data_IF_683574691053
#
_entry.id   IF_683574691053
#
_cell.length_a   1.000
_cell.length_b   1.000
_cell.length_c   1.000
_cell.angle_alpha   90.00
_cell.angle_beta   90.00
_cell.angle_gamma   90.00
#
_symmetry.space_group_name_H-M   'P 1'
#
loop_
_entity.id
_entity.type
_entity.pdbx_description
1 polymer ?
#
# COMPACT_ATOMS: atom_id res chain seq x y z
N UNK A 1 -10.12 -1.12 27.19
CA UNK A 1 -10.04 -2.23 26.79
C UNK A 1 -10.50 -3.92 27.10
N UNK A 2 -11.77 -4.38 26.38
CA UNK A 2 -11.57 -5.88 26.52
C UNK A 2 -10.52 -6.47 26.19
N UNK A 3 -10.63 -7.83 26.99
CA UNK A 3 -9.21 -8.85 27.40
C UNK A 3 -8.84 -9.15 25.47
N UNK A 4 -9.49 -9.32 24.26
CA UNK A 4 -9.62 -9.43 23.24
C UNK A 4 -9.26 -8.64 22.13
N UNK A 5 -9.36 -7.32 22.28
CA UNK A 5 -9.09 -6.38 22.08
C UNK A 5 -7.29 -6.00 22.74
N UNK A 6 -7.03 -6.10 23.13
CA UNK A 6 -5.42 -6.14 23.41
C UNK A 6 -5.01 -7.37 22.63
N UNK A 7 -4.67 -8.42 22.42
CA UNK A 7 -4.65 -9.06 21.94
C UNK A 7 -4.34 -8.75 20.43
N UNK A 8 -5.57 -8.58 19.97
CA UNK A 8 -6.33 -7.90 18.64
C UNK A 8 -4.97 -7.16 18.41
N UNK A 9 -5.02 -5.64 19.25
CA UNK A 9 -3.89 -4.89 19.07
C UNK A 9 -2.63 -5.50 18.64
N UNK A 10 -2.22 -6.31 19.75
CA UNK A 10 -0.77 -6.75 19.20
C UNK A 10 -0.33 -7.57 17.58
N UNK A 11 -1.94 -8.79 17.37
CA UNK A 11 -1.70 -8.65 16.10
C UNK A 11 -1.26 -7.57 15.37
N UNK A 12 -2.22 -5.88 15.08
CA UNK A 12 -2.02 -5.36 14.64
C UNK A 12 -0.78 -4.76 14.34
N UNK A 13 -0.42 -4.55 15.49
CA UNK A 13 1.59 -4.32 16.10
C UNK A 13 2.10 -5.31 15.26
N UNK A 14 2.26 -6.13 15.25
CA UNK A 14 3.20 -7.05 14.51
C UNK A 14 2.74 -7.22 12.96
N UNK A 15 1.27 -6.96 12.17
CA UNK A 15 1.57 -7.19 11.07
C UNK A 15 1.86 -5.85 10.57
N UNK A 16 2.24 -4.82 10.68
CA UNK A 16 2.59 -3.50 10.52
C UNK A 16 4.10 -3.78 10.09
N UNK A 17 4.96 -4.86 10.93
CA UNK A 17 6.05 -4.89 10.43
C UNK A 17 6.35 -5.52 8.90
N UNK A 18 5.07 -6.23 8.22
CA UNK A 18 4.73 -6.81 7.28
C UNK A 18 4.76 -5.52 5.57
N UNK A 19 4.55 -4.57 6.39
CA UNK A 19 4.05 -3.12 5.25
C UNK A 19 5.03 -2.98 3.73
N UNK A 20 4.93 -3.05 3.40
CA UNK A 20 5.83 -3.12 1.87
C UNK A 20 6.29 -4.39 1.07
N UNK A 21 6.60 -5.53 2.56
CA UNK A 21 6.85 -6.58 1.71
C UNK A 21 6.20 -7.72 1.48
N UNK A 22 4.70 -7.88 1.92
CA UNK A 22 3.65 -8.57 2.14
C UNK A 22 3.09 -8.96 0.09
N UNK A 23 3.08 -7.75 -0.32
CA UNK A 23 2.45 -7.25 -1.67
C UNK A 23 2.51 -8.70 -2.02
N UNK A 24 1.58 -8.96 -3.20
CA UNK A 24 -0.18 -9.38 -3.11
C UNK A 24 -0.63 -9.62 -1.96
N UNK A 25 -0.19 -10.05 -0.64
CA UNK A 25 -0.77 -10.58 0.56
C UNK A 25 -1.37 -9.75 1.37
N UNK A 26 -1.91 -9.50 2.31
CA UNK A 26 -2.45 -9.06 3.26
C UNK A 26 -1.57 -8.80 4.11
N UNK A 27 -1.77 -7.64 5.16
CA UNK A 27 -0.89 -7.22 6.44
C UNK A 27 -1.78 -8.36 7.36
N UNK A 28 -0.83 -9.55 8.37
CA UNK A 28 -1.38 -10.43 9.49
C UNK A 28 -0.56 -10.49 10.23
N UNK A 29 -0.90 -10.64 11.32
CA UNK A 29 -0.07 -10.85 12.86
C UNK A 29 -0.78 -11.79 13.58
N UNK A 30 -0.37 -12.46 14.32
CA UNK A 30 -1.27 -13.06 15.00
C UNK A 30 -0.37 -13.66 16.20
N UNK A 31 -0.72 -14.14 17.52
CA UNK A 31 -0.35 -13.90 18.55
C UNK A 31 -1.16 -15.33 19.34
N UNK A 32 -0.33 -16.75 20.18
CA UNK A 32 -1.18 -17.21 21.04
C UNK A 32 -1.34 -16.88 22.36
N UNK A 33 -2.62 -17.00 23.23
CA UNK A 33 -2.38 -16.78 24.35
C UNK A 33 -2.71 -18.12 25.21
N UNK A 34 -2.08 -18.25 26.14
CA UNK A 34 -2.16 -19.52 27.38
C UNK A 34 -2.64 -18.53 28.74
N UNK A 35 -3.29 -18.81 29.89
CA UNK A 35 -3.28 -18.26 30.79
C UNK A 35 -3.22 -16.55 30.91
N UNK A 36 -3.62 -16.38 29.88
CA UNK A 36 -3.37 -14.95 30.13
C UNK A 36 -2.48 -14.18 29.14
N UNK A 37 -1.11 -14.96 29.16
CA UNK A 37 0.45 -14.68 28.72
C UNK A 37 0.11 -14.88 26.92
N UNK A 38 0.69 -14.01 26.59
CA UNK A 38 1.50 -14.62 25.35
C UNK A 38 2.52 -15.44 25.18
N UNK A 39 2.19 -16.71 24.21
CA UNK A 39 3.49 -17.29 24.40
C UNK A 39 3.91 -18.17 23.31
N UNK A 40 3.23 -17.03 22.12
CA UNK A 40 3.65 -17.31 20.75
C UNK A 40 3.53 -15.92 20.10
N UNK A 41 3.94 -15.62 18.96
CA UNK A 41 3.61 -14.15 18.07
C UNK A 41 4.29 -14.41 17.02
N UNK A 42 3.87 -13.89 15.78
CA UNK A 42 4.33 -13.77 14.36
C UNK A 42 3.39 -13.00 13.44
N UNK A 43 4.16 -12.92 12.49
CA UNK A 43 3.38 -11.92 11.30
C UNK A 43 4.20 -12.69 9.96
N UNK A 44 3.18 -12.51 9.10
CA UNK A 44 3.49 -12.39 7.66
C UNK A 44 4.60 -11.47 7.21
N UNK A 45 5.68 -11.67 6.96
CA UNK A 45 6.86 -10.99 6.86
C UNK A 45 7.10 -10.83 5.22
N UNK A 46 6.84 -11.70 4.12
CA UNK A 46 7.12 -11.26 3.00
C UNK A 46 6.09 -12.40 2.22
N UNK A 47 5.58 -11.95 0.48
CA UNK A 47 4.86 -12.85 -0.10
C UNK A 47 5.68 -14.04 -0.15
N UNK A 48 4.97 -15.17 0.01
CA UNK A 48 5.31 -16.27 -0.38
C UNK A 48 5.95 -16.99 0.64
N UNK A 49 6.33 -16.43 1.85
CA UNK A 49 6.77 -16.80 2.75
C UNK A 49 5.72 -17.38 3.72
N UNK A 50 6.02 -18.17 5.31
CA UNK A 50 5.00 -18.60 5.71
C UNK A 50 3.99 -17.14 6.52
N UNK A 51 2.73 -17.74 6.26
CA UNK A 51 1.64 -16.78 7.51
C UNK A 51 1.96 -16.54 8.79
N UNK A 52 1.34 -15.53 9.35
CA UNK A 52 1.61 -15.25 10.49
C UNK A 52 1.03 -16.35 11.72
N UNK A 53 0.40 -17.20 11.23
CA UNK A 53 -0.34 -17.91 12.46
C UNK A 53 0.47 -19.03 12.07
N UNK A 54 1.17 -19.31 11.19
CA UNK A 54 2.25 -20.08 10.82
C UNK A 54 3.52 -20.20 11.45
N UNK A 55 4.20 -18.94 11.84
CA UNK A 55 5.01 -18.06 12.65
C UNK A 55 4.79 -18.27 14.14
N UNK A 56 3.21 -17.38 14.28
CA UNK A 56 2.85 -17.70 15.98
C UNK A 56 3.22 -18.90 16.30
N UNK A 57 2.47 -20.60 15.93
CA UNK A 57 3.06 -21.62 16.75
C UNK A 57 4.14 -21.85 15.89
N UNK A 58 4.83 -21.40 15.72
CA UNK A 58 6.26 -22.39 15.81
C UNK A 58 7.48 -21.74 16.57
N UNK A 59 6.62 -20.06 16.81
CA UNK A 59 7.28 -19.54 18.13
C UNK A 59 7.20 -20.26 19.81
N UNK A 60 5.95 -20.92 19.66
CA UNK A 60 5.50 -21.51 20.75
C UNK A 60 6.39 -22.48 21.49
N UNK A 61 7.42 -22.64 22.60
CA UNK A 61 8.35 -23.04 23.13
C UNK A 61 7.73 -24.89 23.58
N UNK A 62 6.82 -25.18 24.21
CA UNK A 62 5.87 -25.59 24.55
C UNK A 62 4.53 -26.09 23.77
N UNK A 63 4.71 -26.96 22.64
CA UNK A 63 3.27 -27.00 22.09
C UNK A 63 2.16 -27.79 22.38
N UNK A 64 2.29 -28.53 23.45
CA UNK A 64 1.33 -29.00 24.17
C UNK A 64 0.22 -27.90 25.28
N UNK A 65 0.80 -26.61 25.05
CA UNK A 65 0.16 -25.60 25.89
C UNK A 65 -1.04 -25.20 24.49
N UNK A 66 -0.63 -25.11 22.70
CA UNK A 66 -1.80 -24.99 21.55
C UNK A 66 -3.07 -25.64 22.43
N UNK A 67 -3.31 -26.62 22.73
CA UNK A 67 -4.47 -27.43 23.51
C UNK A 67 -5.03 -26.58 24.13
N UNK A 68 -4.67 -26.25 25.09
CA UNK A 68 -5.58 -25.39 25.77
C UNK A 68 -5.43 -23.77 25.54
N UNK A 69 -4.73 -23.50 24.73
CA UNK A 69 -4.82 -21.84 24.31
C UNK A 69 -5.16 -20.90 23.59
N UNK A 70 -5.91 -19.43 23.16
CA UNK A 70 -6.52 -18.78 22.01
C UNK A 70 -5.52 -18.35 21.11
N UNK A 71 -5.86 -18.93 20.13
CA UNK A 71 -5.12 -17.95 18.82
C UNK A 71 -6.48 -16.84 18.81
N UNK A 72 -5.20 -15.88 18.28
CA UNK A 72 -5.60 -14.16 18.02
C UNK A 72 -5.47 -14.03 16.51
N UNK A 73 -5.89 -13.35 15.60
CA UNK A 73 -5.06 -12.58 14.18
C UNK A 73 -6.34 -11.57 13.48
N UNK A 74 -5.73 -11.05 13.45
CA UNK A 74 -6.13 -9.47 12.78
C UNK A 74 -6.75 -9.63 11.43
N UNK A 75 -6.78 -10.60 10.77
CA UNK A 75 -7.50 -11.41 9.63
C UNK A 75 -7.79 -12.46 10.10
N UNK A 76 -8.97 -12.96 8.63
CA UNK A 76 -9.69 -14.31 8.89
C UNK A 76 -8.38 -15.55 8.10
N UNK A 77 -8.21 -16.52 9.10
CA UNK A 77 -7.31 -17.27 8.58
C UNK A 77 -7.99 -17.98 7.29
N UNK A 78 -7.05 -18.53 5.95
CA UNK A 78 -7.00 -18.78 4.74
C UNK A 78 -7.76 -20.62 5.03
N UNK A 79 -8.55 -20.50 3.93
CA UNK A 79 -8.83 -22.10 4.30
C UNK A 79 -9.00 -22.60 2.73
N UNK A 80 -7.67 -22.22 2.27
CA UNK A 80 -7.46 -22.63 0.50
C UNK A 80 -6.23 -23.08 0.60
N UNK A 81 -5.89 -23.79 -0.42
CA UNK A 81 -4.26 -24.21 -0.92
C UNK A 81 -3.95 -22.97 -1.88
N UNK A 82 -2.97 -22.61 -1.14
CA UNK A 82 -1.63 -21.38 -2.20
C UNK A 82 -0.14 -21.94 -2.28
N UNK A 83 0.42 -21.47 -1.90
CA UNK A 83 1.91 -21.60 -2.43
C UNK A 83 2.29 -22.73 -0.84
N UNK A 84 1.49 -21.95 -0.10
CA UNK A 84 1.46 -22.91 1.93
C UNK A 84 0.17 -23.57 2.02
N UNK A 85 0.26 -24.76 2.72
CA UNK A 85 -1.42 -25.08 3.35
C UNK A 85 -1.81 -24.41 4.15
N UNK A 86 -3.49 -23.95 4.24
CA UNK A 86 -4.42 -23.65 4.36
C UNK A 86 -4.19 -23.32 6.42
N UNK A 87 -4.17 -22.09 6.62
CA UNK A 87 -4.14 -21.62 7.86
C UNK A 87 -4.76 -22.01 9.26
N UNK A 88 -5.93 -22.42 8.67
CA UNK A 88 -7.18 -22.88 9.14
C UNK A 88 -6.84 -24.56 9.79
N UNK A 89 -6.56 -24.95 8.73
CA UNK A 89 -6.32 -26.91 8.38
C UNK A 89 -4.81 -26.85 9.75
N UNK A 90 -3.81 -25.95 9.88
CA UNK A 90 -3.12 -26.07 10.85
C UNK A 90 -3.65 -26.07 12.25
N UNK A 91 -4.33 -24.54 12.33
CA UNK A 91 -5.17 -24.68 13.63
C UNK A 91 -5.52 -25.99 14.26
N UNK A 92 -6.57 -26.33 12.69
CA UNK A 92 -7.11 -27.48 13.59
C UNK A 92 -6.56 -29.02 13.96
N UNK A 93 -5.09 -29.11 12.50
CA UNK A 93 -4.12 -29.86 13.06
C UNK A 93 -3.89 -29.82 14.74
N UNK A 94 -3.43 -28.78 14.71
CA UNK A 94 -2.58 -28.64 16.40
C UNK A 94 -3.65 -28.48 17.15
N UNK A 95 -4.78 -28.64 17.33
CA UNK A 95 -5.79 -29.07 18.07
C UNK A 95 -5.86 -27.07 19.23
N UNK A 96 -6.22 -26.19 18.66
CA UNK A 96 -6.12 -24.52 19.20
C UNK A 96 -8.04 -24.96 19.41
N UNK A 97 -8.00 -25.00 20.74
CA UNK A 97 -9.44 -25.00 20.78
C UNK A 97 -10.70 -23.62 20.94
N UNK A 98 -9.82 -21.87 20.69
CA UNK A 98 -10.39 -21.22 20.22
C UNK A 98 -9.71 -20.21 19.57
N UNK A 99 -10.31 -19.49 18.53
CA UNK A 99 -9.97 -18.34 17.33
C UNK A 99 -10.55 -17.10 17.87
N UNK A 100 -10.16 -16.26 17.88
CA UNK A 100 -10.28 -14.93 18.01
C UNK A 100 -9.70 -14.22 16.79
N UNK A 101 -11.22 -13.18 15.99
CA UNK A 101 -10.71 -12.84 14.84
C UNK A 101 -11.32 -11.37 14.87
N UNK A 102 -10.16 -10.41 14.07
CA UNK A 102 -10.72 -8.80 13.78
C UNK A 102 -11.43 -9.20 13.25
N UNK A 103 -11.28 -9.17 11.76
CA UNK A 103 -11.85 -9.04 10.64
C UNK A 103 -11.90 -10.21 9.62
N UNK A 104 -13.19 -10.41 9.00
CA UNK A 104 -13.40 -11.15 7.88
C UNK A 104 -12.67 -11.04 6.67
N UNK A 105 -11.93 -11.87 5.88
CA UNK A 105 -11.15 -11.43 4.52
C UNK A 105 -12.24 -11.25 3.20
N UNK A 106 -12.12 -9.98 2.82
CA UNK A 106 -12.97 -9.57 1.60
C UNK A 106 -12.67 -10.68 0.62
N UNK A 107 -11.72 -11.60 -0.10
CA UNK A 107 -11.19 -11.89 -0.67
C UNK A 107 -12.45 -13.31 -1.27
N UNK A 108 -13.01 -13.29 -1.97
CA UNK A 108 -13.99 -13.97 -2.35
C UNK A 108 -13.59 -15.71 -2.26
N UNK A 109 -12.48 -16.03 -2.42
CA UNK A 109 -11.94 -17.80 -2.08
C UNK A 109 -11.54 -18.10 -0.59
N UNK A 110 -11.70 -16.99 0.51
CA UNK A 110 -11.38 -17.53 1.78
C UNK A 110 -12.91 -16.48 2.28
N UNK A 111 -13.39 -15.77 2.02
CA UNK A 111 -14.33 -14.92 2.65
C UNK A 111 -15.63 -15.74 3.59
N UNK A 112 -15.75 -15.85 4.82
CA UNK A 112 -15.86 -16.70 5.47
C UNK A 112 -15.45 -18.55 5.92
N UNK A 113 -14.87 -18.80 4.67
CA UNK A 113 -15.02 -20.05 4.65
C UNK A 113 -13.58 -20.68 5.51
N UNK A 114 -12.92 -20.26 6.18
CA UNK A 114 -12.13 -20.47 6.98
C UNK A 114 -12.60 -20.06 8.67
N UNK A 115 -13.43 -19.45 8.91
CA UNK A 115 -14.60 -19.60 9.79
C UNK A 115 -15.27 -20.73 9.66
N UNK A 116 -16.25 -21.08 8.72
CA UNK A 116 -16.71 -22.58 8.82
C UNK A 116 -16.36 -23.43 8.71
N UNK A 117 -14.83 -23.71 7.96
CA UNK A 117 -13.82 -24.79 8.99
C UNK A 117 -13.47 -25.09 9.99
N UNK A 118 -13.25 -24.05 10.72
CA UNK A 118 -12.63 -24.02 11.60
C UNK A 118 -14.06 -24.33 12.52
N UNK A 119 -14.93 -23.54 12.60
CA UNK A 119 -16.25 -24.07 13.46
C UNK A 119 -16.80 -25.40 13.31
N UNK A 120 -17.09 -26.04 11.81
CA UNK A 120 -17.19 -27.63 11.28
C UNK A 120 -15.93 -28.67 12.51
N UNK A 121 -14.77 -28.21 12.93
CA UNK A 121 -13.56 -28.74 13.50
C UNK A 121 -14.10 -28.61 14.63
N UNK A 122 -15.26 -27.88 15.33
CA UNK A 122 -15.28 -27.87 16.86
C UNK A 122 -14.92 -26.59 17.76
N UNK A 123 -13.61 -26.27 16.80
CA UNK A 123 -13.24 -24.51 17.29
C UNK A 123 -14.26 -23.57 17.71
N UNK A 124 -13.94 -23.32 18.88
CA UNK A 124 -14.65 -21.86 19.15
C UNK A 124 -14.21 -20.60 18.41
N UNK A 125 -15.12 -19.94 17.50
CA UNK A 125 -14.48 -19.18 16.83
C UNK A 125 -15.22 -17.79 17.00
N UNK A 126 -14.64 -16.46 17.84
CA UNK A 126 -15.26 -14.97 17.75
C UNK A 126 -14.80 -14.21 16.53
N UNK A 127 -15.61 -13.07 16.36
CA UNK A 127 -14.79 -12.05 14.91
C UNK A 127 -15.43 -10.87 15.63
N UNK A 128 -15.09 -9.73 14.79
CA UNK A 128 -15.30 -8.75 15.32
C UNK A 128 -14.70 -7.58 16.04
N UNK A 129 -13.29 -7.99 16.76
CA UNK A 129 -12.90 -7.17 17.64
C UNK A 129 -11.92 -6.33 16.70
N UNK A 130 -11.67 -5.04 16.94
CA UNK A 130 -11.00 -3.79 16.20
C UNK A 130 -11.71 -4.25 14.76
N UNK A 131 -12.37 -4.27 14.60
CA UNK A 131 -12.63 -4.67 13.16
C UNK A 131 -12.25 -3.50 12.12
N UNK A 132 -12.64 -2.40 12.41
CA UNK A 132 -12.28 -0.93 11.93
C UNK A 132 -10.62 -0.66 11.98
N UNK A 133 -9.86 -0.51 12.82
CA UNK A 133 -8.68 -0.79 13.12
C UNK A 133 -7.78 -1.89 12.24
N UNK A 134 -8.58 -3.27 11.59
CA UNK A 134 -8.12 -4.52 10.99
C UNK A 134 -8.09 -4.13 9.69
N UNK A 135 -9.47 -3.71 9.14
CA UNK A 135 -10.09 -3.16 8.11
C UNK A 135 -8.87 -1.50 7.37
N UNK A 136 -8.44 -0.86 8.53
CA UNK A 136 -7.46 0.43 8.16
C UNK A 136 -6.24 0.10 7.70
N UNK A 137 -5.82 -1.21 8.56
CA UNK A 137 -4.99 -1.86 8.04
C UNK A 137 -4.46 -2.05 7.34
N UNK A 138 -5.53 -2.58 6.24
CA UNK A 138 -5.40 -3.29 5.41
C UNK A 138 -6.40 -2.70 4.16
N UNK A 139 -6.13 -1.94 4.33
CA UNK A 139 -7.26 -0.74 3.52
C UNK A 139 -6.31 -1.02 2.00
N UNK A 140 -5.72 -1.19 1.32
CA UNK A 140 -4.68 -1.42 -0.19
C UNK A 140 -5.34 -2.56 -0.44
N UNK A 141 -5.10 -4.14 0.89
CA UNK A 141 -5.96 -5.45 0.43
C UNK A 141 -7.01 -5.12 -0.18
N UNK A 142 -8.20 -4.34 0.85
CA UNK A 142 -9.76 -4.36 0.84
C UNK A 142 -9.82 -3.57 -0.52
N UNK A 143 -9.70 -1.84 -0.35
CA UNK A 143 -9.67 -1.88 -1.53
C UNK A 143 -9.68 -2.32 -2.98
N UNK A 144 -8.41 -3.25 -3.36
CA UNK A 144 -8.29 -3.64 -4.25
C UNK A 144 -9.02 -4.99 -5.02
N UNK A 145 -9.97 -5.92 -3.43
CA UNK A 145 -10.41 -7.16 -3.91
C UNK A 145 -11.91 -6.52 -3.91
N UNK A 146 -12.37 -5.63 -3.00
CA UNK A 146 -14.01 -4.44 -3.14
C UNK A 146 -13.67 -3.66 -4.03
N UNK A 147 -13.10 -2.81 -4.63
CA UNK A 147 -13.05 -2.26 -5.30
C UNK A 147 -12.61 -2.36 -7.18
N UNK A 148 -11.78 -3.60 -7.25
CA UNK A 148 -10.95 -3.99 -8.45
C UNK A 148 -9.98 -2.87 -9.31
N UNK A 149 -9.49 -2.03 -7.56
CA UNK A 149 -8.53 -1.16 -8.05
C UNK A 149 -7.79 -1.12 -7.14
N UNK A 150 -6.03 -0.16 -7.63
CA UNK A 150 -5.60 -0.04 -6.18
C UNK A 150 -6.26 0.84 -5.07
N UNK A 151 -5.57 1.21 -3.96
CA UNK A 151 -5.60 2.28 -3.10
C UNK A 151 -5.09 3.59 -3.67
N UNK A 152 -5.36 4.34 -3.46
CA UNK A 152 -5.19 5.42 -4.82
C UNK A 152 -4.51 6.70 -3.48
N UNK A 153 -3.23 6.95 -3.30
CA UNK A 153 -2.46 8.08 -2.80
C UNK A 153 -2.65 9.44 -3.41
N UNK A 154 -2.35 10.12 -3.15
CA UNK A 154 -2.38 11.65 -4.37
C UNK A 154 -1.46 12.28 -3.54
N UNK A 155 -0.22 12.70 -3.71
CA UNK A 155 0.89 13.25 -3.02
C UNK A 155 1.80 14.12 -3.81
N UNK A 156 1.32 15.57 -3.05
CA UNK A 156 2.29 16.37 -3.48
C UNK A 156 3.08 17.39 -2.50
N UNK A 157 4.07 18.55 -2.76
CA UNK A 157 4.35 19.73 -2.09
C UNK A 157 4.51 20.37 -2.87
N UNK A 158 3.42 21.81 -2.28
CA UNK A 158 3.29 23.18 -3.03
C UNK A 158 3.88 23.98 -1.73
N UNK A 159 4.04 25.64 -2.40
CA UNK A 159 4.50 26.60 -1.87
C UNK A 159 3.48 26.71 -0.72
N UNK A 160 3.97 28.12 0.33
CA UNK A 160 1.99 28.68 1.22
C UNK A 160 1.50 29.85 0.00
N UNK A 161 1.94 29.89 -1.00
CA UNK A 161 1.20 30.59 -1.94
C UNK A 161 0.73 29.56 -3.15
N UNK A 162 0.57 28.44 -3.42
CA UNK A 162 0.00 27.45 -4.11
C UNK A 162 0.62 26.78 -5.33
N UNK A 163 2.28 27.31 -5.23
CA UNK A 163 2.69 26.62 -6.49
C UNK A 163 3.80 25.43 -6.03
N UNK A 164 3.55 24.20 -7.12
CA UNK A 164 4.36 22.64 -6.40
C UNK A 164 5.67 22.96 -8.01
N UNK A 165 6.22 24.13 -8.35
CA UNK A 165 7.36 24.34 -9.50
C UNK A 165 7.05 25.70 -9.45
N UNK A 166 8.67 25.97 -10.03
CA UNK A 166 8.91 27.46 -10.62
C UNK A 166 8.20 27.23 -12.34
N UNK A 167 7.73 28.24 -12.99
CA UNK A 167 7.74 28.18 -15.07
C UNK A 167 8.57 27.48 -15.43
N UNK A 168 10.08 28.38 -15.22
CA UNK A 168 11.40 28.05 -15.59
C UNK A 168 12.44 27.58 -14.44
N UNK A 169 13.14 26.36 -15.53
CA UNK A 169 14.06 25.83 -14.71
C UNK A 169 15.54 26.10 -15.51
N UNK A 170 16.39 26.26 -14.81
CA UNK A 170 17.91 26.63 -15.15
C UNK A 170 18.15 24.95 -15.55
N UNK A 171 17.81 23.85 -15.05
CA UNK A 171 18.20 22.78 -15.07
C UNK A 171 17.24 21.29 -15.01
N UNK A 172 17.14 20.27 -16.02
CA UNK A 172 16.50 19.58 -15.32
C UNK A 172 16.47 18.14 -14.21
N UNK A 173 16.16 19.57 -12.96
CA UNK A 173 16.13 18.65 -11.68
C UNK A 173 14.96 19.52 -10.69
N UNK A 174 14.70 18.51 -9.74
CA UNK A 174 13.81 18.69 -9.18
C UNK A 174 13.97 20.12 -8.38
N UNK A 175 13.01 21.11 -8.08
CA UNK A 175 12.93 22.37 -7.42
C UNK A 175 12.45 21.44 -5.73
N UNK A 176 13.38 21.63 -5.16
CA UNK A 176 12.93 20.79 -3.44
C UNK A 176 12.18 22.20 -2.63
N UNK A 177 10.57 21.96 -2.59
CA UNK A 177 9.69 23.19 -2.05
C UNK A 177 9.54 22.10 -0.88
N UNK A 178 9.77 21.24 0.08
CA UNK A 178 10.05 20.79 0.80
C UNK A 178 11.34 20.48 1.73
N UNK A 179 11.45 20.46 2.84
CA UNK A 179 12.74 20.30 3.35
C UNK A 179 13.10 18.79 3.48
N UNK A 180 14.32 18.61 4.10
CA UNK A 180 14.98 16.76 3.66
C UNK A 180 14.28 16.11 4.42
N UNK A 181 13.89 16.49 5.92
CA UNK A 181 13.34 15.44 6.71
C UNK A 181 11.94 15.24 6.02
N UNK A 182 10.96 15.77 5.01
CA UNK A 182 9.79 15.70 4.31
C UNK A 182 10.49 14.54 3.28
N UNK A 183 11.42 15.18 3.01
CA UNK A 183 12.07 14.03 1.79
C UNK A 183 11.94 12.89 2.29
N UNK A 184 12.37 12.73 3.45
CA UNK A 184 13.08 10.87 4.02
C UNK A 184 11.70 10.36 4.12
N UNK A 185 10.60 11.18 4.41
CA UNK A 185 9.38 10.71 4.96
C UNK A 185 8.57 10.13 3.37
N UNK A 186 8.75 10.74 2.25
CA UNK A 186 8.21 10.14 1.44
C UNK A 186 9.06 9.19 0.97
N UNK A 187 10.63 8.67 0.83
CA UNK A 187 11.05 8.03 0.46
C UNK A 187 10.47 6.54 1.62
N UNK A 188 10.20 6.84 2.74
CA UNK A 188 10.11 5.72 3.62
C UNK A 188 8.18 5.59 2.89
N UNK A 189 7.90 6.24 2.70
CA UNK A 189 6.23 5.76 2.00
C UNK A 189 6.60 5.11 0.65
N UNK A 190 7.37 5.74 -0.08
CA UNK A 190 7.99 4.76 -1.45
C UNK A 190 8.25 3.15 -0.43
N UNK A 191 8.64 2.95 0.26
CA UNK A 191 9.20 1.40 0.93
C UNK A 191 7.93 0.61 0.74
N UNK A 192 6.78 1.76 1.39
CA UNK A 192 5.34 0.85 2.00
C UNK A 192 4.38 1.00 0.68
N UNK A 193 4.34 1.35 -0.20
CA UNK A 193 3.43 1.39 -1.22
C UNK A 193 3.80 0.63 -2.52
N UNK A 194 3.05 0.14 -3.11
CA UNK A 194 3.40 -1.01 -4.34
C UNK A 194 3.64 -0.21 -5.56
N UNK A 195 3.37 0.91 -5.60
CA UNK A 195 3.60 1.44 -7.22
C UNK A 195 3.68 3.23 -6.35
N UNK A 196 4.57 4.05 -8.03
CA UNK A 196 4.51 4.69 -7.94
C UNK A 196 4.03 5.89 -9.62
N UNK A 197 3.21 6.29 -9.57
CA UNK A 197 2.94 7.16 -10.78
C UNK A 197 2.90 8.33 -11.51
N UNK A 198 3.71 8.96 -12.21
CA UNK A 198 4.15 9.98 -12.87
C UNK A 198 3.41 10.59 -14.66
N UNK A 199 3.06 11.68 -14.64
CA UNK A 199 2.81 12.03 -16.11
C UNK A 199 4.35 12.18 -16.82
N UNK A 200 4.63 11.83 -18.27
CA UNK A 200 5.28 12.88 -19.31
C UNK A 200 6.34 13.79 -18.97
N UNK A 201 5.48 15.07 -18.40
CA UNK A 201 5.96 16.44 -18.46
C UNK A 201 6.62 15.44 -16.92
N UNK A 202 6.27 15.74 -15.91
CA UNK A 202 7.22 15.70 -14.72
C UNK A 202 8.39 14.54 -14.52
N UNK A 203 8.23 13.51 -15.81
CA UNK A 203 9.85 12.93 -16.24
C UNK A 203 11.12 14.07 -17.11
N UNK A 204 9.90 14.58 -18.14
CA UNK A 204 10.71 15.21 -19.05
C UNK A 204 11.57 16.69 -17.97
N UNK A 205 11.05 17.55 -17.20
CA UNK A 205 11.51 18.03 -16.40
C UNK A 205 12.30 18.15 -15.09
N UNK A 206 12.15 16.80 -14.73
CA UNK A 206 13.04 16.44 -13.76
C UNK A 206 13.70 15.63 -13.70
N UNK A 207 13.87 14.26 -14.63
CA UNK A 207 14.36 13.27 -14.81
C UNK A 207 14.69 12.26 -13.41
N UNK A 208 13.45 11.80 -13.11
CA UNK A 208 13.61 11.59 -12.21
C UNK A 208 13.96 10.09 -11.87
N UNK A 209 14.62 9.66 -10.96
CA UNK A 209 14.86 7.87 -10.49
C UNK A 209 13.69 7.55 -9.82
N UNK A 210 12.91 8.16 -9.21
CA UNK A 210 11.45 7.70 -8.32
C UNK A 210 11.84 5.85 -7.52
N UNK A 211 13.06 6.01 -6.99
CA UNK A 211 13.37 4.83 -6.58
C UNK A 211 13.32 5.52 -5.37
N UNK A 212 14.03 4.39 -3.72
CA UNK A 212 13.94 4.66 -2.75
C UNK A 212 15.61 4.64 -2.67
N UNK A 213 15.94 5.84 -2.21
CA UNK A 213 17.66 6.12 -1.68
C UNK A 213 17.70 6.75 -0.20
N UNK A 214 16.82 7.50 0.07
CA UNK A 214 17.24 8.09 1.30
C UNK A 214 16.63 7.59 2.53
N UNK A 215 16.45 5.87 2.70
CA UNK A 215 15.70 5.04 3.70
C UNK A 215 16.48 3.66 3.00
N UNK A 216 16.02 2.68 3.80
CA UNK A 216 16.33 1.31 3.46
C UNK A 216 14.97 1.04 3.07
N UNK A 217 15.02 0.10 2.35
CA UNK A 217 13.51 -0.46 1.73
C UNK A 217 13.41 -0.97 0.26
N UNK A 218 12.35 -1.77 0.08
CA UNK A 218 12.43 -1.97 -1.41
C UNK A 218 11.44 -0.75 -2.33
N UNK A 219 12.10 -0.24 -3.32
CA UNK A 219 11.70 0.71 -4.17
C UNK A 219 10.92 0.57 -4.93
N UNK A 220 9.23 0.68 -4.98
CA UNK A 220 8.48 0.78 -5.84
C UNK A 220 8.43 0.54 -7.02
N UNK A 221 7.12 0.08 -8.03
CA UNK A 221 7.17 0.05 -9.59
C UNK A 221 7.09 1.08 -10.05
N UNK A 222 7.61 1.87 -11.02
CA UNK A 222 7.04 2.68 -11.95
C UNK A 222 6.42 2.51 -12.79
N UNK A 223 5.64 3.58 -12.78
CA UNK A 223 4.44 3.82 -13.77
C UNK A 223 4.03 5.48 -13.91
N UNK A 224 5.12 5.06 -15.38
CA UNK A 224 5.02 6.48 -16.23
C UNK A 224 4.05 6.38 -17.26
N UNK A 225 2.97 7.62 -17.31
CA UNK A 225 2.18 8.09 -18.84
C UNK A 225 3.11 9.05 -19.97
N UNK A 226 3.52 7.63 -21.00
CA UNK A 226 3.92 8.64 -22.21
C UNK A 226 3.03 8.32 -23.35
N UNK A 227 1.95 8.81 -23.42
CA UNK A 227 1.12 9.01 -24.63
C UNK A 227 2.14 8.75 -25.64
N UNK A 228 3.04 9.26 -26.43
CA UNK A 228 3.47 9.20 -27.45
C UNK A 228 4.82 8.75 -27.63
N UNK A 229 5.98 8.06 -26.33
CA UNK A 229 6.89 7.92 -25.83
C UNK A 229 7.81 8.98 -26.29
N UNK A 230 7.68 10.16 -25.72
CA UNK A 230 8.42 11.20 -25.88
C UNK A 230 9.72 11.52 -24.99
N UNK A 231 9.92 10.32 -23.95
CA UNK A 231 10.74 10.61 -22.86
C UNK A 231 11.82 10.02 -23.86
N UNK A 232 13.52 10.77 -23.63
CA UNK A 232 14.50 9.94 -23.96
C UNK A 232 15.10 8.70 -23.18
N UNK A 233 15.40 7.65 -24.01
CA UNK A 233 15.73 6.47 -23.25
C UNK A 233 16.74 6.62 -22.53
N UNK A 234 17.67 7.61 -22.21
CA UNK A 234 18.48 7.25 -21.53
C UNK A 234 18.07 8.36 -20.00
N UNK A 235 17.10 8.73 -20.10
CA UNK A 235 15.96 9.20 -18.58
C UNK A 235 16.28 8.11 -17.59
N UNK A 236 16.27 8.54 -16.57
CA UNK A 236 16.26 7.48 -15.26
C UNK A 236 15.16 6.58 -15.25
N UNK A 237 14.20 6.70 -15.86
CA UNK A 237 12.81 5.50 -16.21
C UNK A 237 13.24 4.80 -16.83
N UNK A 238 14.37 4.26 -17.81
CA UNK A 238 14.46 3.50 -18.56
C UNK A 238 15.63 2.48 -18.06
N UNK A 239 16.28 2.91 -16.81
CA UNK A 239 17.42 2.59 -16.08
C UNK A 239 17.69 0.86 -15.90
N UNK A 240 16.62 0.36 -16.01
CA UNK A 240 15.69 -1.19 -15.70
C UNK A 240 16.41 -1.00 -14.15
N UNK A 241 16.75 -0.97 -13.31
CA UNK A 241 16.56 -0.95 -11.90
C UNK A 241 15.80 -1.42 -11.07
N UNK A 242 14.60 -0.88 -11.38
CA UNK A 242 13.35 -1.14 -10.81
C UNK A 242 12.59 -1.32 -12.09
N UNK A 243 11.41 -2.34 -11.71
CA UNK A 243 10.32 -2.25 -13.06
C UNK A 243 9.63 -1.08 -12.88
N UNK A 244 9.61 -0.30 -14.48
CA UNK A 244 9.14 0.18 -14.84
C UNK A 244 8.04 -0.77 -15.64
N UNK A 245 6.27 0.37 -15.92
CA UNK A 245 5.40 0.24 -16.68
C UNK A 245 4.91 1.10 -17.56
N UNK A 246 5.56 1.56 -18.93
CA UNK A 246 4.80 2.73 -19.31
C UNK A 246 3.43 2.64 -20.11
N UNK A 247 2.44 3.54 -19.68
CA UNK A 247 1.34 3.75 -20.24
C UNK A 247 1.31 4.52 -21.46
N UNK A 248 1.12 4.12 -22.79
CA UNK A 248 1.00 4.91 -24.35
C UNK A 248 0.26 4.18 -24.70
N UNK A 249 -0.40 5.16 -26.37
CA UNK A 249 -1.06 5.02 -26.96
C UNK A 249 0.13 4.20 -27.88
N UNK A 250 0.78 3.79 -27.92
CA UNK A 250 1.76 3.29 -29.18
C UNK A 250 1.80 1.46 -28.53
N UNK A 251 1.73 0.70 -29.68
CA UNK A 251 2.06 -0.55 -29.81
C UNK A 251 4.05 -0.49 -29.73
N UNK A 252 4.23 -1.09 -28.47
CA UNK A 252 5.57 -1.57 -28.19
C UNK A 252 5.91 -2.28 -27.12
N UNK A 253 6.73 -3.20 -27.89
CA UNK A 253 7.03 -4.51 -27.15
C UNK A 253 8.71 -4.26 -26.47
N UNK A 254 8.76 -5.06 -25.68
CA UNK A 254 9.85 -5.02 -25.04
C UNK A 254 10.29 -6.48 -24.63
N UNK A 255 11.65 -6.76 -25.06
CA UNK A 255 12.70 -7.96 -24.42
C UNK A 255 12.66 -7.75 -22.98
N UNK A 256 13.09 -6.78 -22.03
CA UNK A 256 13.60 -6.70 -20.99
C UNK A 256 12.25 -6.52 -19.80
N UNK A 257 12.50 -7.84 -18.81
CA UNK A 257 11.63 -8.02 -18.05
C UNK A 257 11.14 -6.92 -17.18
N UNK A 258 12.23 -5.76 -16.81
CA UNK A 258 11.60 -5.00 -16.14
C UNK A 258 11.32 -3.24 -16.59
N UNK A 259 10.95 -3.82 -18.19
CA UNK A 259 10.72 -3.03 -19.06
C UNK A 259 9.25 -3.17 -19.66
N UNK A 260 8.15 -2.74 -19.42
CA UNK A 260 6.80 -3.28 -20.29
C UNK A 260 6.23 -2.05 -20.65
N UNK A 261 5.41 -1.91 -21.51
CA UNK A 261 4.75 -0.83 -22.11
C UNK A 261 3.03 -1.56 -22.30
N UNK A 262 2.57 -0.72 -21.91
CA UNK A 262 1.16 -0.95 -21.45
C UNK A 262 -0.19 0.15 -22.61
N UNK A 263 -0.55 -0.51 -23.77
CA UNK A 263 -1.01 0.65 -24.69
C UNK A 263 -2.65 0.75 -24.13
N UNK A 264 -2.86 1.70 -23.94
CA UNK A 264 -4.32 2.57 -23.59
C UNK A 264 -4.98 3.13 -25.03
N UNK A 265 -6.27 3.79 -24.35
CA UNK A 265 -6.89 4.56 -25.48
C UNK A 265 -7.03 6.04 -24.47
N UNK A 266 -6.14 6.87 -25.21
CA UNK A 266 -5.94 8.25 -24.62
C UNK A 266 -7.51 8.85 -24.92
N UNK A 267 -8.33 8.75 -25.81
CA UNK A 267 -9.76 9.62 -26.02
C UNK A 267 -10.47 9.57 -25.35
N UNK A 268 -11.12 8.50 -24.52
CA UNK A 268 -11.87 8.07 -23.64
C UNK A 268 -11.38 7.31 -22.18
N UNK A 269 -11.75 7.38 -21.21
CA UNK A 269 -11.68 6.75 -19.94
C UNK A 269 -10.43 6.68 -19.52
N UNK A 270 -9.24 7.78 -19.68
CA UNK A 270 -8.13 7.38 -19.50
C UNK A 270 -7.87 6.64 -18.04
N UNK A 271 -8.59 7.08 -17.51
CA UNK A 271 -8.20 7.33 -15.67
C UNK A 271 -8.46 5.75 -15.24
N UNK A 272 -9.79 5.41 -16.18
CA UNK A 272 -10.31 4.15 -15.32
C UNK A 272 -9.25 2.94 -16.34
N UNK A 273 -8.31 3.11 -17.67
CA UNK A 273 -7.57 2.11 -17.98
C UNK A 273 -6.55 2.64 -17.29
N UNK A 274 -6.12 3.47 -16.91
CA UNK A 274 -4.94 3.17 -16.24
C UNK A 274 -5.34 2.61 -15.10
N UNK A 275 -6.08 2.27 -14.29
CA UNK A 275 -6.71 1.64 -12.84
C UNK A 275 -6.76 0.13 -13.86
N UNK A 276 -7.17 -0.34 -14.65
CA UNK A 276 -7.64 -1.66 -15.08
C UNK A 276 -6.00 -1.81 -15.48
N UNK A 277 -5.30 -1.32 -15.88
CA UNK A 277 -3.70 -1.77 -16.19
C UNK A 277 -3.19 -1.96 -14.31
N UNK A 278 -3.26 -1.12 -13.71
CA UNK A 278 -2.65 -1.05 -12.93
C UNK A 278 -3.42 -2.50 -11.86
N UNK A 279 -4.42 -2.57 -11.92
CA UNK A 279 -5.67 -4.13 -11.83
C UNK A 279 -4.61 -5.31 -12.40
N UNK A 280 -4.69 -5.10 -13.52
CA UNK A 280 -3.85 -6.31 -14.25
C UNK A 280 -2.52 -6.72 -14.00
N UNK A 281 -1.89 -6.13 -13.17
CA UNK A 281 -0.22 -6.01 -12.63
C UNK A 281 -0.72 -6.07 -11.39
N UNK A 282 -1.62 -6.39 -10.42
CA UNK A 282 -1.84 -6.70 -9.54
C UNK A 282 -1.41 -5.85 -8.42
N UNK A 283 -1.61 -4.64 -8.69
CA UNK A 283 -0.79 -3.29 -7.91
C UNK A 283 -2.05 -2.93 -7.15
N UNK A 284 -2.04 -3.15 -5.92
CA UNK A 284 -2.83 -2.84 -4.87
C UNK A 284 -2.64 -1.54 -3.75
N UNK A 285 -1.48 -0.81 -4.46
CA UNK A 285 -1.56 0.77 -3.81
C UNK A 285 -0.53 1.47 -4.99
N UNK A 286 -1.00 2.60 -4.77
CA UNK A 286 -0.11 3.50 -5.48
C UNK A 286 -0.22 4.84 -5.11
N UNK A 287 0.94 5.61 -5.13
CA UNK A 287 1.25 7.03 -5.16
C UNK A 287 1.59 7.74 -6.49
N UNK A 288 0.41 8.85 -7.05
CA UNK A 288 0.53 9.46 -7.42
C UNK A 288 1.23 10.73 -7.63
N UNK A 289 2.73 11.33 -7.75
CA UNK A 289 3.36 11.95 -7.09
C UNK A 289 3.87 13.52 -8.29
N UNK A 290 2.87 13.03 -9.39
CA UNK A 290 3.45 14.35 -10.25
C UNK A 290 2.21 14.46 -11.56
N UNK A 291 3.12 15.78 -11.89
CA UNK A 291 2.33 16.34 -12.72
C UNK A 291 0.71 17.61 -12.03
N UNK A 292 0.83 18.62 -11.88
CA UNK A 292 -0.75 19.48 -11.77
C UNK A 292 -1.76 18.57 -12.07
N UNK A 293 -1.60 18.27 -13.89
CA UNK A 293 -2.83 18.13 -14.55
C UNK A 293 -3.15 16.63 -14.09
N UNK A 294 -1.92 15.63 -13.47
CA UNK A 294 -2.44 13.97 -13.71
C UNK A 294 -3.35 14.15 -11.93
N UNK A 295 -2.70 14.49 -11.37
CA UNK A 295 -3.42 14.72 -9.59
C UNK A 295 -4.87 15.58 -10.27
N UNK A 296 -5.15 16.65 -10.75
CA UNK A 296 -6.28 17.30 -11.03
C UNK A 296 -7.34 16.37 -11.91
N UNK A 297 -6.94 15.40 -12.66
CA UNK A 297 -7.88 14.75 -13.33
C UNK A 297 -8.36 13.37 -12.03
N UNK A 298 -7.19 12.90 -11.26
CA UNK A 298 -7.88 11.47 -10.06
C UNK A 298 -8.74 12.64 -9.57
N UNK A 299 -8.89 13.27 -8.80
CA UNK A 299 -9.76 14.57 -8.08
C UNK A 299 -11.00 14.75 -8.77
N UNK A 300 -11.01 15.18 -9.89
CA UNK A 300 -12.08 15.40 -10.58
C UNK A 300 -12.93 14.61 -11.61
N UNK A 301 -12.42 13.32 -11.25
CA UNK A 301 -13.04 11.75 -11.30
C UNK A 301 -13.55 11.25 -10.43
N UNK A 302 -13.02 11.83 -8.89
CA UNK A 302 -13.03 11.39 -7.06
C UNK A 302 -12.73 9.86 -7.08
N UNK A 303 -11.52 9.64 -8.14
CA UNK A 303 -10.91 8.40 -8.06
C UNK A 303 -9.50 8.48 -7.59
N UNK A 304 -9.57 8.96 -6.36
CA UNK A 304 -8.84 8.78 -4.76
C UNK A 304 -8.88 8.28 -3.45
N UNK A 305 -8.11 7.68 -2.52
CA UNK A 305 -8.55 7.10 -1.61
C UNK A 305 -7.87 8.53 -0.24
N UNK A 306 -6.66 8.72 -0.11
CA UNK A 306 -5.70 9.72 0.61
C UNK A 306 -5.11 10.45 -0.21
N UNK A 307 -4.67 11.73 0.09
CA UNK A 307 -3.79 12.85 -0.32
C UNK A 307 -3.15 13.16 0.56
N UNK A 308 -1.94 13.46 0.78
CA UNK A 308 -0.51 13.79 1.47
C UNK A 308 -0.36 14.89 0.75
N UNK A 309 -0.54 16.36 1.46
CA UNK A 309 0.29 17.61 0.92
C UNK A 309 1.08 18.25 1.79
N UNK A 310 2.38 18.18 1.39
CA UNK A 310 3.38 19.35 2.30
C UNK A 310 3.06 20.43 1.53
N UNK A 311 3.15 21.48 2.66
CA UNK A 311 3.10 23.24 2.39
C UNK A 311 3.76 23.57 3.05
N UNK A 312 5.23 24.58 2.36
CA UNK A 312 6.38 25.02 3.00
C UNK A 312 5.93 26.54 2.99
N UNK A 313 7.02 27.28 3.49
CA UNK A 313 7.05 28.73 3.73
C UNK A 313 7.37 29.12 2.86
N UNK A 314 8.33 28.76 1.89
CA UNK A 314 8.64 29.32 0.53
C UNK A 314 7.40 29.80 -0.51
N UNK A 315 8.11 31.12 -0.87
CA UNK A 315 6.88 31.82 -1.65
C UNK A 315 7.31 31.43 -3.00
N UNK A 316 6.78 31.42 -4.28
CA UNK A 316 7.20 31.33 -5.58
C UNK A 316 7.01 32.79 -6.33
N UNK A 317 5.75 33.33 -6.01
CA UNK A 317 5.47 34.43 -6.43
C UNK A 317 4.54 34.38 -7.78
N UNK A 318 5.44 33.19 -8.75
CA UNK A 318 4.59 33.10 -9.84
C UNK A 318 5.15 31.23 -10.05
N UNK A 319 4.63 30.14 -10.91
CA UNK A 319 4.57 28.89 -10.99
C UNK A 319 3.58 28.29 -11.36
N UNK A 320 4.20 26.75 -11.37
CA UNK A 320 2.94 25.64 -11.91
C UNK A 320 2.14 25.81 -10.92
N UNK A 321 0.46 26.29 -10.89
CA UNK A 321 -0.09 25.81 -9.91
C UNK A 321 -0.67 24.37 -9.04
N UNK A 322 -0.37 24.06 -7.71
CA UNK A 322 -1.45 23.43 -7.47
C UNK A 322 -2.21 22.55 -7.74
N UNK A 323 -3.02 21.26 -7.70
CA UNK A 323 -4.31 21.18 -8.30
C UNK A 323 -5.40 21.90 -7.48
N UNK A 324 -6.68 22.06 -7.73
CA UNK A 324 -7.58 22.67 -7.32
C UNK A 324 -7.45 21.58 -6.57
N UNK A 325 -7.84 22.07 -5.14
CA UNK A 325 -8.37 20.86 -3.99
C UNK A 325 -8.91 21.21 -2.79
N UNK A 326 -10.12 20.53 -2.96
CA UNK A 326 -11.11 21.71 -1.83
C UNK A 326 -11.92 20.38 -0.80
N UNK A 327 -10.83 19.99 0.07
CA UNK A 327 -11.16 18.84 0.86
C UNK A 327 -10.99 19.09 2.42
N UNK A 328 -11.96 18.61 3.57
CA UNK A 328 -11.35 19.54 4.72
C UNK A 328 -10.36 18.20 4.89
N UNK A 329 -9.39 18.94 5.13
CA UNK A 329 -8.51 17.31 6.03
C UNK A 329 -8.62 16.99 7.55
N UNK A 330 -8.13 15.69 7.60
CA UNK A 330 -8.74 15.00 9.12
C UNK A 330 -7.27 15.00 9.76
N UNK A 331 -6.06 14.97 9.38
CA UNK A 331 -5.01 15.03 10.46
C UNK A 331 -3.77 16.41 9.54
N UNK A 332 -3.34 16.98 10.53
CA UNK A 332 -2.11 17.81 10.27
C UNK A 332 -0.84 17.67 11.36
N UNK A 333 0.08 17.67 10.34
CA UNK A 333 1.61 17.97 11.45
C UNK A 333 2.52 18.72 11.03
N UNK A 334 3.27 19.32 11.75
CA UNK A 334 4.86 19.99 11.43
C UNK A 334 5.56 19.24 11.47
N UNK A 335 6.23 19.12 10.50
CA UNK A 335 8.15 18.69 9.97
C UNK A 335 8.91 19.59 9.82
N UNK A 336 9.31 20.32 11.29
CA UNK A 336 9.72 21.54 10.81
C UNK A 336 9.53 22.77 10.69
N UNK A 337 9.33 23.44 10.36
CA UNK A 337 8.18 24.73 9.06
C UNK A 337 7.54 24.18 8.43
N UNK A 338 7.82 22.98 7.42
CA UNK A 338 6.59 22.22 6.82
C UNK A 338 5.55 21.37 7.38
N UNK A 339 4.46 22.17 6.99
CA UNK A 339 3.36 21.29 7.28
C UNK A 339 2.68 20.34 6.14
N UNK A 340 2.45 19.28 7.24
CA UNK A 340 1.83 17.71 6.38
C UNK A 340 0.54 17.91 6.74
N UNK A 341 -0.19 17.90 5.19
CA UNK A 341 -1.72 17.16 5.55
C UNK A 341 -1.94 16.39 5.18
N UNK A 342 -3.40 15.83 5.76
CA UNK A 342 -3.46 14.26 5.47
C UNK A 342 -5.30 14.30 5.12
N UNK A 343 -5.67 13.91 4.46
CA UNK A 343 -7.21 13.86 3.56
C UNK A 343 -7.92 12.72 3.10
N UNK A 344 -8.92 12.29 3.22
CA UNK A 344 -9.21 11.18 3.20
C UNK A 344 -10.56 11.04 2.33
N UNK A 345 -10.70 9.79 1.43
CA UNK A 345 -12.04 10.02 0.69
C UNK A 345 -12.96 8.89 1.07
N UNK A 346 -13.91 8.55 1.60
CA UNK A 346 -14.82 7.95 2.04
C UNK A 346 -16.10 7.47 0.82
#
# INVERSE_FOLDING_TARGET
>A
LNLHETYINRCLQLAQYGLGTTYPNPLVGSVIVFDGKIIGEGWHKKAGEAHAEVNAIASVKDVDLLKKSTLYVNLEPCSHFGKTPPCADLIIKMQIPKVVIGTMDPFAKVCGNGIAKLKEAEIEVEVGFLEKECNELNKRFFTFHQKRRPYIILKWAQTQDGFIAPLHKDENRPVWISNPLCRQLVHQWRTQEQAILVGTNTVLDDNPKLNVRDTFGKSPIRIVIDRELKIPTDYSVYDKSVKTIFITSKEQESHEENLVFEKIDFQSNVIQQILDVLYKHQIQSVIIEGGSQLLQSFIQENLWDEARIFTSEISLKEGIKAPDFQYTYQNKQYIQNDELTFFYNY
#
